data_IF_693685590863
#
_entry.id   IF_693685590863
#
_cell.length_a   1.000
_cell.length_b   1.000
_cell.length_c   1.000
_cell.angle_alpha   90.00
_cell.angle_beta   90.00
_cell.angle_gamma   90.00
#
_symmetry.space_group_name_H-M   'P 1'
#
loop_
_entity.id
_entity.type
_entity.pdbx_description
1 polymer ?
#
# COMPACT_ATOMS: atom_id res chain seq x y z
N UNK A 1 13.65 11.79 26.64
CA UNK A 1 13.19 12.89 25.34
C UNK A 1 12.38 11.72 24.34
N UNK A 2 11.33 11.77 24.29
CA UNK A 2 10.97 10.53 23.17
C UNK A 2 10.54 11.37 22.40
N UNK A 3 11.67 10.94 21.26
CA UNK A 3 11.60 11.23 20.04
C UNK A 3 9.79 10.72 19.33
N UNK A 4 8.76 11.56 19.02
CA UNK A 4 7.64 11.04 18.48
C UNK A 4 8.26 10.72 17.12
N UNK A 5 8.21 9.74 16.89
CA UNK A 5 7.96 8.95 15.54
C UNK A 5 7.02 8.74 15.20
N UNK A 6 6.67 9.95 14.21
CA UNK A 6 5.25 10.14 13.63
C UNK A 6 5.19 8.83 12.70
N UNK A 7 4.28 8.02 13.33
CA UNK A 7 4.31 6.27 12.99
C UNK A 7 3.44 6.70 11.41
N UNK A 8 3.91 6.37 10.04
CA UNK A 8 3.47 7.01 8.92
C UNK A 8 2.31 6.47 8.62
N UNK A 9 1.32 7.39 7.91
CA UNK A 9 0.08 7.09 7.42
C UNK A 9 -0.08 6.10 6.19
N UNK A 10 -0.64 4.66 6.47
CA UNK A 10 -0.93 3.52 5.21
C UNK A 10 -2.35 3.68 4.98
N UNK A 11 -2.55 3.71 3.45
CA UNK A 11 -3.63 3.86 2.76
C UNK A 11 -3.86 2.58 2.07
N UNK A 12 -5.17 1.67 2.81
CA UNK A 12 -5.53 0.41 2.20
C UNK A 12 -5.97 0.33 1.09
N UNK A 13 -6.28 -0.24 -0.17
CA UNK A 13 -7.24 -0.14 -0.79
C UNK A 13 -7.30 -1.82 -1.61
N UNK A 14 -8.63 -2.11 -0.96
CA UNK A 14 -8.87 -3.57 -1.43
C UNK A 14 -10.59 -3.83 -1.56
N UNK A 15 -11.32 -4.28 -2.75
CA UNK A 15 -12.22 -4.53 -2.63
C UNK A 15 -13.19 -5.28 -1.20
N UNK A 16 -12.62 -6.01 -0.58
CA UNK A 16 -12.83 -7.39 0.31
C UNK A 16 -12.34 -6.60 1.34
N UNK A 17 -13.60 -5.92 1.86
CA UNK A 17 -14.04 -5.62 3.48
C UNK A 17 -13.59 -5.99 4.82
N UNK A 18 -13.43 -7.24 4.80
CA UNK A 18 -13.19 -8.39 5.79
C UNK A 18 -11.73 -8.68 5.80
N UNK A 19 -10.47 -8.72 4.66
CA UNK A 19 -9.61 -8.15 4.03
C UNK A 19 -8.68 -6.83 5.19
N UNK A 20 -9.59 -5.58 4.44
CA UNK A 20 -8.90 -4.48 4.73
C UNK A 20 -9.26 -4.35 6.57
N UNK A 21 -10.44 -4.81 7.21
CA UNK A 21 -10.49 -5.00 8.99
C UNK A 21 -9.43 -5.64 9.16
N UNK A 22 -8.93 -6.58 9.43
CA UNK A 22 -7.70 -7.28 9.31
C UNK A 22 -6.88 -6.92 9.03
N UNK A 23 -6.25 -6.05 8.09
CA UNK A 23 -4.90 -5.81 7.53
C UNK A 23 -5.21 -3.98 8.58
N UNK A 24 -5.98 -3.82 8.84
CA UNK A 24 -6.28 -2.32 9.31
C UNK A 24 -5.75 -2.46 11.23
N UNK A 25 -6.35 -3.44 11.72
CA UNK A 25 -6.49 -4.41 13.32
C UNK A 25 -4.89 -4.63 13.17
N UNK A 26 -4.46 -5.15 12.15
CA UNK A 26 -2.86 -5.39 12.65
C UNK A 26 -1.67 -4.44 12.72
N UNK A 27 -1.83 -3.37 11.18
CA UNK A 27 -1.26 -2.33 11.75
C UNK A 27 -1.48 -1.55 12.58
N UNK A 28 -2.71 -1.49 13.01
CA UNK A 28 -2.94 -0.21 13.84
C UNK A 28 -2.24 -0.76 15.20
N UNK A 29 -2.40 -2.39 15.54
CA UNK A 29 -1.47 -3.10 16.59
C UNK A 29 0.19 -2.70 16.07
N UNK A 30 0.22 -2.60 14.81
CA UNK A 30 2.21 -2.09 14.96
C UNK A 30 2.10 -0.54 14.73
N UNK A 31 1.24 0.40 15.52
CA UNK A 31 1.19 1.45 15.84
C UNK A 31 1.06 2.54 14.67
N UNK A 32 0.82 1.95 13.29
CA UNK A 32 0.70 2.73 12.18
C UNK A 32 -0.56 3.71 12.57
N UNK A 33 -0.79 4.76 11.16
CA UNK A 33 -1.86 5.53 11.14
C UNK A 33 -2.74 4.57 10.21
N UNK A 34 -4.05 3.89 9.86
CA UNK A 34 -4.31 3.16 8.79
C UNK A 34 -5.44 3.81 8.20
N UNK A 35 -5.72 3.89 7.18
CA UNK A 35 -6.60 4.24 6.68
C UNK A 35 -6.82 3.13 5.45
N UNK A 36 -8.59 3.25 5.36
CA UNK A 36 -9.17 1.78 4.52
C UNK A 36 -9.91 2.31 3.45
N UNK A 37 -10.21 1.73 2.23
CA UNK A 37 -11.62 2.10 1.38
C UNK A 37 -11.47 0.95 0.17
N UNK A 38 -13.01 0.66 0.13
CA UNK A 38 -12.92 -0.47 -1.22
C UNK A 38 -12.90 0.08 -2.35
N UNK A 39 -12.63 1.43 -2.53
CA UNK A 39 -12.48 1.95 -3.96
C UNK A 39 -10.97 2.68 -4.34
N UNK A 40 -10.50 2.12 -5.43
CA UNK A 40 -9.48 3.09 -6.20
C UNK A 40 -9.59 4.56 -5.72
N UNK A 41 -11.08 4.53 -6.24
CA UNK A 41 -11.62 5.97 -6.98
C UNK A 41 -11.63 6.89 -5.27
N UNK A 42 -12.33 6.45 -4.31
CA UNK A 42 -12.29 6.84 -3.03
C UNK A 42 -10.61 7.15 -2.93
N UNK A 43 -10.04 5.94 -3.14
CA UNK A 43 -8.21 6.51 -2.63
C UNK A 43 -7.52 7.22 -2.98
N UNK A 44 -7.94 7.48 -4.13
CA UNK A 44 -7.65 8.77 -5.33
C UNK A 44 -8.59 10.03 -4.63
N UNK A 45 -9.13 10.19 -3.97
CA UNK A 45 -9.72 11.30 -3.64
C UNK A 45 -9.33 11.64 -1.97
N UNK A 46 -9.39 10.50 -0.98
CA UNK A 46 -8.38 10.65 -0.04
C UNK A 46 -6.94 10.96 -0.15
N UNK A 47 -6.29 10.52 -1.10
CA UNK A 47 -4.65 10.89 -1.57
C UNK A 47 -4.53 12.47 -1.70
N UNK A 48 -5.53 13.25 -2.45
CA UNK A 48 -6.07 14.16 -2.29
C UNK A 48 -6.51 15.30 -1.48
N UNK A 49 -6.94 14.77 -0.02
CA UNK A 49 -7.66 15.56 0.73
C UNK A 49 -6.32 15.08 1.74
N UNK A 50 -5.71 14.26 2.22
CA UNK A 50 -4.99 13.72 3.06
C UNK A 50 -3.82 13.17 2.86
N UNK A 51 -2.46 13.78 3.46
CA UNK A 51 -1.00 12.88 3.67
C UNK A 51 -1.38 11.75 3.87
N UNK A 52 -0.33 11.02 3.00
CA UNK A 52 -0.21 9.53 3.38
C UNK A 52 1.27 9.34 2.72
N UNK A 53 1.76 8.61 3.70
CA UNK A 53 3.34 8.27 3.44
C UNK A 53 3.33 6.80 2.69
N UNK A 54 2.79 6.00 2.73
CA UNK A 54 2.73 4.55 1.26
C UNK A 54 1.24 4.58 1.22
N UNK A 55 1.04 3.90 -0.22
CA UNK A 55 -0.27 3.31 -0.64
C UNK A 55 -0.44 1.59 -0.77
N UNK A 56 -1.08 0.69 0.20
CA UNK A 56 -0.85 -0.19 -0.65
C UNK A 56 -2.59 -0.67 -1.14
N UNK A 57 -2.26 -1.46 -1.80
CA UNK A 57 -3.18 -1.70 -3.18
C UNK A 57 -3.39 -3.18 -3.14
N UNK A 58 -4.66 -3.65 -3.58
CA UNK A 58 -4.55 -5.60 -4.19
C UNK A 58 -4.46 -5.15 -5.90
N UNK A 59 -3.61 -6.01 -6.39
CA UNK A 59 -3.42 -6.17 -7.67
C UNK A 59 -4.57 -6.44 -8.60
N UNK A 60 -5.46 -7.52 -8.07
CA UNK A 60 -7.29 -7.55 -8.58
C UNK A 60 -8.30 -6.86 -8.21
N UNK A 61 -8.88 -5.80 -8.45
CA UNK A 61 -9.91 -5.17 -8.07
C UNK A 61 -10.93 -5.14 -9.54
N UNK A 62 -11.99 -5.37 -8.97
CA UNK A 62 -13.08 -5.37 -9.90
C UNK A 62 -13.12 -3.78 -10.07
N UNK A 63 -13.22 -3.30 -11.51
CA UNK A 63 -13.27 -1.75 -11.97
C UNK A 63 -12.42 -1.15 -12.24
N UNK A 64 -11.63 -0.59 -11.45
CA UNK A 64 -10.26 0.30 -11.55
C UNK A 64 -9.49 -0.91 -11.01
N UNK A 65 -8.37 -1.14 -12.11
CA UNK A 65 -7.07 -2.25 -11.91
C UNK A 65 -6.51 -1.52 -11.23
N UNK A 66 -5.56 -2.78 -9.75
CA UNK A 66 -4.43 -1.65 -8.86
C UNK A 66 -3.14 -1.33 -9.63
N UNK A 67 -2.81 -2.21 -11.01
CA UNK A 67 -2.09 -1.63 -11.72
C UNK A 67 -2.03 -0.05 -12.17
N UNK A 68 -3.51 -0.05 -12.90
CA UNK A 68 -3.69 1.56 -13.46
C UNK A 68 -4.00 2.05 -12.46
N UNK A 69 -4.41 1.89 -11.10
CA UNK A 69 -4.17 2.89 -9.67
C UNK A 69 -3.28 2.78 -9.17
N UNK A 70 -2.12 2.44 -9.35
CA UNK A 70 -0.71 2.42 -8.80
C UNK A 70 -0.04 3.05 -9.65
N UNK A 71 -0.38 3.43 -11.19
CA UNK A 71 0.14 4.23 -12.27
C UNK A 71 0.25 5.60 -11.78
N UNK A 72 -0.75 5.98 -11.00
CA UNK A 72 -1.55 6.88 -11.08
C UNK A 72 -0.89 7.73 -9.69
N UNK A 73 -0.36 6.93 -8.89
CA UNK A 73 -0.17 7.24 -7.41
C UNK A 73 1.26 7.18 -7.39
N UNK A 74 2.05 6.04 -7.86
CA UNK A 74 3.26 5.51 -7.99
C UNK A 74 4.23 7.04 -8.34
N UNK A 75 3.83 8.07 -8.79
CA UNK A 75 4.45 9.05 -8.96
C UNK A 75 4.84 10.14 -7.62
N UNK A 76 3.98 9.75 -7.03
CA UNK A 76 3.98 11.21 -5.18
C UNK A 76 4.03 10.09 -4.25
N UNK A 77 3.67 8.91 -4.68
CA UNK A 77 4.02 7.45 -2.92
C UNK A 77 3.99 6.67 -3.44
N UNK A 78 4.80 5.64 -2.43
CA UNK A 78 5.69 4.58 -2.38
C UNK A 78 4.26 3.87 -2.34
N UNK A 79 4.38 2.62 -3.20
CA UNK A 79 3.07 1.56 -3.35
C UNK A 79 3.55 -0.09 -3.38
N UNK A 80 3.07 -0.41 -2.21
CA UNK A 80 2.91 -1.86 -1.82
C UNK A 80 1.83 -2.30 -2.81
N UNK A 81 1.89 -3.93 -3.44
CA UNK A 81 0.96 -4.30 -4.36
C UNK A 81 0.72 -5.40 -3.48
N UNK A 82 -0.94 -5.70 -3.15
CA UNK A 82 -1.35 -6.94 -2.72
C UNK A 82 -1.75 -7.59 -3.62
N UNK A 83 -1.80 -9.34 -3.59
CA UNK A 83 -2.17 -10.29 -4.72
C UNK A 83 -2.58 -11.65 -4.13
N UNK A 84 -3.61 -12.20 -3.67
CA UNK A 84 -4.32 -13.18 -3.34
C UNK A 84 -3.73 -14.44 -4.49
N UNK A 85 -3.94 -13.72 -5.81
CA UNK A 85 -3.52 -15.30 -7.02
C UNK A 85 -2.25 -15.44 -7.15
N UNK A 86 -1.40 -16.79 -7.62
CA UNK A 86 -0.12 -16.97 -7.53
C UNK A 86 -0.02 -15.98 -9.01
N UNK A 87 1.37 -15.20 -8.84
CA UNK A 87 1.99 -14.27 -10.14
C UNK A 87 2.08 -14.79 -11.22
N UNK A 88 2.60 -16.05 -11.20
CA UNK A 88 2.77 -16.79 -12.76
C UNK A 88 1.30 -16.93 -13.55
N UNK A 89 0.41 -16.65 -12.86
CA UNK A 89 -0.82 -16.30 -13.83
C UNK A 89 -1.56 -14.79 -14.28
N UNK A 90 -0.95 -13.92 -12.77
CA UNK A 90 -1.29 -12.22 -13.74
C UNK A 90 -0.10 -11.88 -13.61
N UNK A 91 0.87 -12.37 -13.89
CA UNK A 91 2.00 -11.90 -14.22
C UNK A 91 2.92 -10.66 -13.36
N UNK A 92 3.80 -10.53 -12.99
CA UNK A 92 4.54 -9.99 -12.00
C UNK A 92 4.77 -8.25 -12.75
N UNK A 93 3.99 -7.05 -12.29
CA UNK A 93 4.00 -6.15 -12.77
C UNK A 93 5.35 -5.37 -13.10
N UNK A 94 5.77 -4.35 -13.50
CA UNK A 94 6.94 -3.65 -13.46
C UNK A 94 7.10 -3.14 -12.97
N UNK A 95 8.57 -2.99 -12.22
CA UNK A 95 8.62 -2.31 -10.88
C UNK A 95 8.51 -0.74 -11.30
N UNK A 96 8.21 -0.26 -12.62
CA UNK A 96 7.58 1.34 -12.74
C UNK A 96 6.36 1.41 -11.99
N UNK A 97 5.65 0.46 -11.85
CA UNK A 97 4.20 0.58 -11.19
C UNK A 97 4.23 0.24 -9.76
N UNK A 98 5.17 -0.12 -8.92
CA UNK A 98 5.04 -0.83 -7.57
C UNK A 98 6.30 -0.64 -7.02
N UNK A 99 6.84 -0.19 -5.18
CA UNK A 99 7.95 -0.33 -4.77
C UNK A 99 8.44 -1.83 -3.84
N UNK A 100 6.95 -2.62 -3.79
CA UNK A 100 7.09 -3.88 -3.01
C UNK A 100 5.77 -4.82 -3.55
N UNK A 101 6.23 -5.91 -3.48
CA UNK A 101 5.05 -6.81 -3.26
C UNK A 101 4.48 -7.89 -2.60
N UNK A 102 3.04 -8.56 -2.08
CA UNK A 102 3.07 -9.30 -0.64
C UNK A 102 1.94 -9.80 -1.32
N UNK A 103 2.01 -11.24 -0.92
CA UNK A 103 1.25 -12.16 -1.52
C UNK A 103 -0.07 -11.78 0.10
N UNK A 104 -1.59 -11.67 -0.42
CA UNK A 104 -2.34 -11.50 0.58
C UNK A 104 -2.27 -12.49 1.63
N UNK A 105 -1.80 -14.03 1.32
CA UNK A 105 -1.73 -15.10 2.31
C UNK A 105 -0.66 -14.86 3.51
N UNK A 106 0.47 -13.76 3.41
CA UNK A 106 1.19 -13.30 4.04
C UNK A 106 1.00 -12.20 4.99
N UNK A 107 0.03 -11.01 4.25
CA UNK A 107 0.06 -9.86 4.52
C UNK A 107 0.30 -9.83 5.62
N UNK A 108 -0.54 -10.60 6.99
CA UNK A 108 -0.82 -10.31 8.36
C UNK A 108 0.60 -10.38 9.27
N UNK A 109 1.81 -10.80 8.12
CA UNK A 109 3.42 -11.30 8.71
C UNK A 109 3.96 -10.08 7.94
N UNK A 110 4.10 -9.84 7.08
CA UNK A 110 5.15 -9.43 6.25
C UNK A 110 4.73 -8.02 5.41
N UNK A 111 3.64 -7.59 5.93
CA UNK A 111 3.40 -6.28 5.29
C UNK A 111 3.59 -5.14 6.15
N UNK A 112 3.88 -5.25 7.26
CA UNK A 112 4.57 -3.86 8.25
C UNK A 112 6.08 -4.30 7.95
N UNK A 113 6.83 -4.53 7.58
CA UNK A 113 7.92 -5.19 7.38
C UNK A 113 8.24 -4.63 5.56
N UNK A 114 7.35 -4.69 4.77
CA UNK A 114 7.03 -4.43 3.37
C UNK A 114 6.86 -2.52 3.06
N UNK A 115 5.87 -2.29 4.07
CA UNK A 115 5.84 -0.77 3.87
C UNK A 115 6.81 -0.12 4.72
N UNK A 116 7.79 -0.51 6.06
CA UNK A 116 9.00 -0.29 6.35
C UNK A 116 10.55 0.30 5.16
N UNK A 117 10.68 -0.84 4.18
CA UNK A 117 11.25 -1.27 2.91
C UNK A 117 10.67 -0.16 1.63
N UNK A 118 9.65 0.02 1.28
CA UNK A 118 9.01 0.98 0.27
C UNK A 118 9.16 1.98 0.79
N UNK A 119 8.63 2.56 2.04
CA UNK A 119 9.04 3.98 2.45
C UNK A 119 10.58 4.32 2.72
N UNK A 120 11.55 3.53 3.15
CA UNK A 120 13.21 3.28 3.00
C UNK A 120 13.66 3.84 1.07
N UNK A 121 13.09 2.75 0.23
CA UNK A 121 13.22 2.74 -0.85
C UNK A 121 13.03 4.17 -1.52
N UNK A 122 11.79 4.71 -1.46
CA UNK A 122 11.35 5.77 -1.78
C UNK A 122 12.06 7.04 -1.37
N UNK A 123 12.16 6.98 -0.48
CA UNK A 123 13.43 8.36 0.43
C UNK A 123 14.43 8.17 0.20
N UNK A 124 15.00 7.22 0.16
CA UNK A 124 16.43 6.96 -0.85
C UNK A 124 16.71 7.40 -2.48
N UNK A 125 15.38 7.17 -2.73
CA UNK A 125 15.41 7.82 -4.23
C UNK A 125 15.11 9.24 -4.32
N UNK A 126 14.24 9.90 -3.51
CA UNK A 126 14.17 10.96 -3.31
C UNK A 126 15.72 12.04 -2.53
N UNK A 127 15.97 11.27 -1.95
CA UNK A 127 17.25 12.13 -1.96
C UNK A 127 18.48 11.91 -2.60
N UNK A 128 18.16 11.13 -3.40
CA UNK A 128 19.65 11.22 -4.90
C UNK A 128 19.20 11.88 -5.85
N UNK A 129 17.99 12.69 -5.65
CA UNK A 129 17.41 13.56 -6.84
C UNK A 129 17.69 14.88 -6.23
#
# INVERSE_FOLDING_TARGET
MVERQMKPRVLVVDDDGDILETIQEHLVNCGYKVAITTSASMALSMLKESDFDVVVTDLVMPGINGIEFSRMVHADYPVVMMSGHPLDEIGVPNNDVHDAFIDKLRANHDLSRAIDKAIFRWDSCRKAA
#
